data_IF_706772393112
#
_entry.id   IF_706772393112
#
_cell.length_a   1.000
_cell.length_b   1.000
_cell.length_c   1.000
_cell.angle_alpha   90.00
_cell.angle_beta   90.00
_cell.angle_gamma   90.00
#
_symmetry.space_group_name_H-M   'P 1'
#
loop_
_entity.id
_entity.type
_entity.pdbx_description
1 polymer ?
#
# COMPACT_ATOMS: atom_id res chain seq x y z
N UNK A 1 43.72 -34.84 14.39
CA UNK A 1 42.91 -34.74 15.26
C UNK A 1 42.59 -33.13 15.27
N UNK A 2 43.76 -32.71 16.06
CA UNK A 2 43.10 -31.45 16.57
C UNK A 2 42.99 -29.90 15.83
N UNK A 3 43.27 -30.12 14.54
CA UNK A 3 42.97 -29.12 13.21
C UNK A 3 40.87 -29.87 12.99
N UNK A 4 41.35 -31.03 12.96
CA UNK A 4 39.41 -31.54 12.56
C UNK A 4 38.33 -30.82 13.60
N UNK A 5 39.03 -30.43 14.79
CA UNK A 5 38.30 -30.31 15.78
C UNK A 5 38.24 -28.71 15.83
N UNK A 6 38.89 -28.09 15.11
CA UNK A 6 38.44 -26.64 15.22
C UNK A 6 37.72 -25.87 14.00
N UNK A 7 37.61 -26.84 13.08
CA UNK A 7 37.03 -26.77 11.65
C UNK A 7 35.32 -27.15 12.08
N UNK A 8 35.05 -27.77 13.48
CA UNK A 8 33.73 -28.26 13.34
C UNK A 8 33.53 -27.36 14.52
N UNK A 9 34.37 -26.44 15.49
CA UNK A 9 34.12 -25.45 16.61
C UNK A 9 33.52 -24.91 15.70
N UNK A 10 34.17 -23.87 15.08
CA UNK A 10 34.03 -22.88 13.84
C UNK A 10 32.76 -23.24 12.87
N UNK A 11 32.80 -23.97 12.61
CA UNK A 11 31.18 -24.50 11.52
C UNK A 11 30.01 -24.29 12.93
N UNK A 12 30.15 -24.33 13.82
CA UNK A 12 28.92 -24.47 15.07
C UNK A 12 28.62 -22.75 15.39
N UNK A 13 29.45 -22.42 15.36
CA UNK A 13 29.84 -21.07 15.57
C UNK A 13 29.61 -20.16 14.21
N UNK A 14 29.43 -20.16 13.34
CA UNK A 14 29.00 -19.28 11.87
C UNK A 14 27.13 -19.94 11.77
N UNK A 15 27.02 -21.51 12.53
CA UNK A 15 25.63 -21.59 12.32
C UNK A 15 25.06 -20.73 13.79
N UNK A 16 25.06 -20.14 14.44
CA UNK A 16 24.54 -19.28 15.44
C UNK A 16 24.26 -17.97 14.98
N UNK A 17 25.50 -17.62 13.99
CA UNK A 17 25.68 -15.85 14.13
C UNK A 17 24.21 -16.19 12.71
N UNK A 18 23.66 -17.11 11.68
CA UNK A 18 23.01 -17.20 11.20
C UNK A 18 21.01 -16.98 11.78
N UNK A 19 21.25 -17.51 12.87
CA UNK A 19 20.01 -17.27 13.49
C UNK A 19 19.43 -16.24 14.42
N UNK A 20 20.53 -15.76 14.81
CA UNK A 20 20.53 -14.08 15.47
C UNK A 20 20.33 -13.46 14.25
N UNK A 21 20.52 -13.81 12.89
CA UNK A 21 19.91 -12.48 12.27
C UNK A 21 18.91 -12.44 11.37
N UNK A 22 17.96 -13.89 11.76
CA UNK A 22 16.90 -14.01 11.18
C UNK A 22 15.56 -13.71 12.50
N UNK A 23 15.62 -13.24 13.31
CA UNK A 23 15.12 -12.67 14.06
C UNK A 23 14.98 -10.88 13.84
N UNK A 24 14.64 -10.90 12.55
CA UNK A 24 14.48 -9.31 11.86
C UNK A 24 13.14 -9.27 12.41
N UNK A 25 13.15 -8.21 13.60
CA UNK A 25 11.87 -7.42 13.92
C UNK A 25 11.31 -6.71 12.55
N UNK A 26 9.85 -6.66 12.64
CA UNK A 26 8.97 -5.84 11.75
C UNK A 26 9.75 -4.43 11.99
N UNK A 27 10.35 -4.27 10.84
CA UNK A 27 11.20 -2.93 11.02
C UNK A 27 10.09 -1.69 10.46
N UNK A 28 9.54 -0.83 11.49
CA UNK A 28 8.73 0.43 11.63
C UNK A 28 8.40 0.94 10.47
N UNK A 29 9.57 1.16 9.69
CA UNK A 29 10.51 2.24 8.63
C UNK A 29 9.74 2.12 6.92
N UNK A 30 9.15 0.27 7.26
CA UNK A 30 8.24 -0.37 5.94
C UNK A 30 7.10 -0.45 6.17
N UNK A 31 6.09 0.29 7.20
CA UNK A 31 5.14 0.30 7.80
C UNK A 31 4.16 1.58 6.88
N UNK A 32 3.33 1.25 6.38
CA UNK A 32 2.17 2.88 5.96
C UNK A 32 0.90 2.37 6.09
N UNK A 33 0.48 3.58 6.94
CA UNK A 33 -0.84 3.38 7.10
C UNK A 33 -1.82 4.06 5.97
N UNK A 34 -3.11 3.56 5.67
CA UNK A 34 -4.16 4.50 4.67
C UNK A 34 -5.50 4.13 5.33
N UNK A 35 -5.52 5.46 5.38
CA UNK A 35 -6.55 5.58 6.77
C UNK A 35 -8.08 6.24 5.68
N UNK A 36 -9.43 5.78 5.37
CA UNK A 36 -10.52 6.36 5.30
C UNK A 36 -11.24 7.01 6.72
N UNK A 37 -11.51 8.12 6.71
CA UNK A 37 -11.92 9.32 7.84
C UNK A 37 -12.84 10.11 7.52
N UNK A 38 -13.45 10.80 8.49
CA UNK A 38 -14.16 11.75 8.50
C UNK A 38 -13.50 12.74 9.14
N UNK A 39 -13.28 14.18 8.44
CA UNK A 39 -13.27 15.17 9.67
C UNK A 39 -13.57 15.52 11.37
N UNK A 40 -14.56 15.23 11.28
CA UNK A 40 -15.98 15.43 12.41
C UNK A 40 -15.70 14.15 13.30
N UNK A 41 -15.22 13.44 12.69
CA UNK A 41 -14.71 11.79 13.52
C UNK A 41 -13.64 11.82 14.81
N UNK A 42 -14.32 12.02 16.04
CA UNK A 42 -13.37 11.65 16.99
C UNK A 42 -12.33 10.85 16.87
N UNK A 43 -12.41 9.44 16.54
CA UNK A 43 -11.68 8.45 16.44
C UNK A 43 -11.02 9.06 15.62
N UNK A 44 -11.02 9.27 14.58
CA UNK A 44 -10.47 9.42 13.34
C UNK A 44 -9.54 10.02 13.33
N UNK A 45 -9.43 11.98 14.27
CA UNK A 45 -8.59 12.57 14.55
C UNK A 45 -7.69 12.03 15.34
N UNK A 46 -7.83 11.09 16.49
CA UNK A 46 -6.97 10.36 17.26
C UNK A 46 -5.73 9.80 16.46
N UNK A 47 -6.47 8.75 15.44
CA UNK A 47 -5.80 8.06 14.85
C UNK A 47 -4.96 8.86 13.81
N UNK A 48 -5.20 10.25 13.78
CA UNK A 48 -4.51 11.20 12.60
C UNK A 48 -3.48 11.79 13.39
N UNK A 49 -3.87 11.47 14.97
CA UNK A 49 -2.34 12.04 14.97
C UNK A 49 -1.50 11.28 15.92
N UNK A 50 -2.12 10.15 16.38
CA UNK A 50 -1.05 8.69 17.14
C UNK A 50 -0.41 7.76 16.32
N UNK A 51 -0.83 8.02 14.76
CA UNK A 51 0.05 7.11 13.63
C UNK A 51 1.09 7.98 13.55
N UNK A 52 1.61 9.12 13.32
CA UNK A 52 2.44 9.79 13.00
C UNK A 52 3.49 10.22 13.97
N UNK A 53 2.41 10.31 15.22
CA UNK A 53 3.74 10.65 16.25
C UNK A 53 4.24 9.28 16.46
N UNK A 54 4.02 8.14 16.30
CA UNK A 54 4.93 6.64 16.52
C UNK A 54 5.87 6.23 15.41
N UNK A 55 5.28 6.32 14.33
CA UNK A 55 5.73 6.09 12.98
C UNK A 55 6.62 6.91 11.99
N UNK A 56 5.82 8.21 12.29
CA UNK A 56 6.58 10.02 11.62
C UNK A 56 5.86 10.55 10.58
N UNK A 57 5.78 11.46 10.61
CA UNK A 57 4.87 12.31 10.12
C UNK A 57 4.31 11.93 8.08
N UNK A 58 5.01 11.15 7.95
CA UNK A 58 4.87 10.76 6.28
C UNK A 58 3.85 9.30 6.09
N UNK A 59 3.77 8.69 7.60
CA UNK A 59 3.39 7.16 7.70
C UNK A 59 2.39 7.21 7.78
N UNK A 60 1.49 8.15 7.23
CA UNK A 60 -0.04 7.94 7.34
C UNK A 60 -0.54 8.53 5.69
N UNK A 61 -1.44 7.78 4.99
CA UNK A 61 -1.74 8.32 4.18
C UNK A 61 -3.74 8.56 4.59
N UNK A 62 -4.12 9.98 4.61
CA UNK A 62 -5.43 9.92 4.71
C UNK A 62 -6.66 10.15 3.90
N UNK A 63 -7.53 9.53 3.81
CA UNK A 63 -8.40 9.80 2.90
C UNK A 63 -10.07 9.95 3.41
N UNK A 64 -9.82 11.62 3.05
CA UNK A 64 -10.97 12.22 4.06
C UNK A 64 -12.27 11.78 2.64
N UNK A 65 -13.46 11.83 3.33
CA UNK A 65 -14.89 11.09 2.53
C UNK A 65 -16.18 12.67 2.94
N UNK A 66 -15.61 13.32 3.94
CA UNK A 66 -16.69 14.19 3.51
C UNK A 66 -16.42 15.61 2.25
N UNK A 67 -17.30 15.32 1.02
CA UNK A 67 -17.30 15.99 0.20
C UNK A 67 -16.29 15.56 -0.63
N UNK A 68 -16.19 14.13 -0.63
CA UNK A 68 -14.79 13.33 -1.38
C UNK A 68 -16.10 12.65 -2.25
N UNK A 69 -16.31 12.54 -3.32
CA UNK A 69 -17.46 10.80 -4.01
C UNK A 69 -16.34 10.21 -3.96
N UNK A 70 -15.23 10.43 -4.64
CA UNK A 70 -13.61 9.60 -4.71
C UNK A 70 -13.67 8.31 -3.69
N UNK A 71 -13.35 9.12 -3.07
CA UNK A 71 -12.96 8.82 -1.67
C UNK A 71 -14.47 7.69 -1.14
N UNK A 72 -15.49 8.30 -0.94
CA UNK A 72 -17.01 7.37 -0.57
C UNK A 72 -17.32 6.48 -1.41
N UNK A 73 -16.49 6.62 -2.52
CA UNK A 73 -17.44 5.35 -3.63
C UNK A 73 -15.82 4.07 -3.51
N UNK A 74 -14.74 4.46 -3.42
CA UNK A 74 -13.94 3.75 -2.75
C UNK A 74 -14.17 3.31 -1.43
N UNK A 75 -14.42 3.91 -0.11
CA UNK A 75 -14.75 3.44 1.28
C UNK A 75 -16.11 2.20 0.94
N UNK A 76 -17.44 2.89 0.11
CA UNK A 76 -18.87 2.11 -0.45
C UNK A 76 -17.99 0.61 -0.82
N UNK A 77 -17.20 0.78 -1.74
CA UNK A 77 -16.39 -0.63 -2.96
C UNK A 77 -16.16 -1.85 -1.72
N UNK A 78 -15.13 -1.09 -0.61
CA UNK A 78 -14.18 -1.67 0.52
C UNK A 78 -15.65 -3.12 1.05
N UNK A 79 -16.64 -1.91 1.53
CA UNK A 79 -17.75 -2.63 2.33
C UNK A 79 -17.70 -4.08 1.91
N UNK A 80 -18.01 -4.63 0.53
CA UNK A 80 -18.09 -5.85 0.07
C UNK A 80 -17.33 -6.68 0.53
N UNK A 81 -15.88 -6.63 0.83
CA UNK A 81 -14.89 -7.25 1.12
C UNK A 81 -14.79 -7.35 2.44
N UNK A 82 -15.06 -6.34 3.24
CA UNK A 82 -14.27 -6.46 4.49
C UNK A 82 -16.15 -6.22 5.62
N UNK A 83 -16.98 -5.98 5.05
CA UNK A 83 -18.29 -5.25 5.82
C UNK A 83 -18.07 -4.39 6.94
N UNK A 84 -17.10 -3.32 6.62
CA UNK A 84 -16.50 -2.33 7.71
C UNK A 84 -17.36 -0.91 6.59
N UNK A 85 -18.43 -0.76 7.63
CA UNK A 85 -19.16 0.50 7.25
C UNK A 85 -18.82 1.46 8.17
N UNK A 86 -18.37 1.51 8.99
CA UNK A 86 -17.37 3.34 9.68
C UNK A 86 -15.94 3.46 9.89
N UNK A 87 -16.30 4.43 10.60
CA UNK A 87 -14.71 5.19 10.44
C UNK A 87 -14.06 5.12 11.56
N UNK A 88 -13.06 5.55 12.00
CA UNK A 88 -11.91 5.07 10.82
C UNK A 88 -11.73 3.41 9.99
N UNK A 89 -11.33 3.69 8.92
CA UNK A 89 -11.08 1.95 8.36
C UNK A 89 -9.62 2.52 7.82
N UNK A 90 -8.62 1.41 8.07
CA UNK A 90 -7.29 2.08 8.34
C UNK A 90 -6.58 0.26 7.83
N UNK A 91 -6.37 0.61 6.68
CA UNK A 91 -5.53 -0.32 5.56
C UNK A 91 -3.68 -0.17 6.64
N UNK A 92 -3.54 -0.92 6.52
CA UNK A 92 -1.99 -1.47 7.26
C UNK A 92 -1.20 -1.81 6.40
N UNK A 93 -0.06 -1.44 5.48
CA UNK A 93 1.22 -2.17 4.43
C UNK A 93 1.84 -2.12 5.04
N UNK A 94 2.80 -3.51 4.57
CA UNK A 94 4.22 -3.75 4.92
C UNK A 94 4.89 -3.86 3.69
N UNK A 95 5.84 -2.98 3.74
CA UNK A 95 6.58 -3.05 1.94
C UNK A 95 5.79 -2.27 0.51
N UNK A 96 4.64 -1.31 0.88
CA UNK A 96 3.57 -1.36 0.48
C UNK A 96 2.53 -2.42 -0.18
N UNK A 97 2.41 -3.33 0.54
CA UNK A 97 1.65 -4.60 0.44
C UNK A 97 0.64 -4.39 1.54
N UNK A 98 -0.66 -4.51 1.31
CA UNK A 98 -1.34 -4.77 2.33
C UNK A 98 -1.94 -5.57 3.35
N UNK A 99 -1.29 -5.44 4.44
CA UNK A 99 -1.35 -6.84 5.57
C UNK A 99 -2.09 -6.66 6.57
N UNK A 100 -2.77 -5.85 6.53
CA UNK A 100 -4.00 -5.86 7.76
C UNK A 100 -5.10 -4.72 7.05
N UNK A 101 -6.43 -4.60 8.04
CA UNK A 101 -7.11 -3.49 7.76
C UNK A 101 -7.75 -3.69 8.89
N UNK A 102 -7.91 -2.49 9.46
CA UNK A 102 -8.66 -2.23 11.32
C UNK A 102 -9.65 -1.48 11.30
N UNK A 103 -11.11 -1.76 11.78
CA UNK A 103 -12.04 -1.34 11.87
C UNK A 103 -12.01 -0.62 13.20
N UNK A 104 -12.02 1.02 13.33
CA UNK A 104 -11.93 1.93 14.67
C UNK A 104 -10.87 2.35 14.95
N UNK A 105 -10.99 2.83 16.29
CA UNK A 105 -9.59 2.94 16.83
C UNK A 105 -8.92 1.74 17.45
N UNK A 106 -7.88 1.74 17.69
CA UNK A 106 -6.92 0.86 18.27
C UNK A 106 -5.35 1.11 18.51
N UNK A 107 -5.17 0.32 19.42
CA UNK A 107 -3.69 0.60 20.31
C UNK A 107 -2.51 0.77 19.09
N UNK A 108 -2.14 1.61 18.28
CA UNK A 108 -1.12 1.84 17.04
C UNK A 108 0.31 0.92 17.93
N UNK A 109 0.65 1.12 18.57
CA UNK A 109 1.60 0.11 18.77
C UNK A 109 1.73 -1.27 19.14
N UNK A 110 0.55 -1.72 19.00
CA UNK A 110 0.42 -3.09 18.69
C UNK A 110 0.69 -3.36 17.20
N UNK A 111 1.34 -2.07 15.71
CA UNK A 111 0.93 -2.97 14.55
C UNK A 111 2.57 -3.84 14.01
N UNK A 112 3.17 -3.90 14.97
CA UNK A 112 4.34 -4.61 14.41
C UNK A 112 4.09 -5.99 14.57
N UNK A 113 2.99 -6.66 15.86
CA UNK A 113 2.46 -7.18 16.32
C UNK A 113 1.29 -7.87 14.98
N UNK A 114 0.52 -6.98 14.59
CA UNK A 114 -0.12 -7.13 13.45
C UNK A 114 0.28 -7.63 12.24
N UNK A 115 1.14 -6.85 12.17
CA UNK A 115 2.05 -6.96 10.60
C UNK A 115 2.96 -8.52 10.37
N UNK A 116 3.65 -8.93 12.04
CA UNK A 116 4.05 -10.36 12.13
C UNK A 116 3.23 -11.35 11.95
N UNK A 117 2.02 -11.12 12.36
CA UNK A 117 1.19 -12.56 12.35
C UNK A 117 0.60 -12.16 11.08
N UNK A 118 0.54 -11.11 10.17
CA UNK A 118 -0.04 -11.04 8.83
C UNK A 118 1.11 -12.12 7.75
N UNK A 119 2.12 -11.84 8.22
CA UNK A 119 3.55 -12.45 7.56
C UNK A 119 3.65 -13.98 7.66
N UNK A 120 3.10 -14.22 9.11
CA UNK A 120 3.45 -15.86 9.44
C UNK A 120 2.38 -16.46 8.97
N UNK A 121 1.52 -15.83 8.65
CA UNK A 121 -0.50 -16.43 8.47
C UNK A 121 -0.12 -16.49 6.59
N UNK A 122 0.12 -16.21 6.02
CA UNK A 122 0.56 -15.19 4.54
C UNK A 122 -1.37 -15.20 4.24
N UNK A 123 -1.34 -14.28 4.75
CA UNK A 123 -2.88 -13.65 4.69
C UNK A 123 -2.83 -12.11 5.19
N UNK A 124 -4.48 -11.28 4.46
CA UNK A 124 -4.18 -10.21 5.13
C UNK A 124 -5.39 -10.36 6.66
N UNK A 125 -4.75 -9.99 7.34
CA UNK A 125 -5.85 -9.94 8.61
C UNK A 125 -6.71 -8.72 8.71
N UNK A 126 -7.63 -8.82 8.92
CA UNK A 126 -8.98 -8.14 8.87
C UNK A 126 -9.85 -8.08 10.49
N UNK A 127 -9.93 -7.11 10.81
CA UNK A 127 -10.07 -6.76 12.21
C UNK A 127 -11.71 -5.90 12.20
N UNK A 128 -12.87 -7.07 12.12
CA UNK A 128 -14.12 -5.98 11.98
C UNK A 128 -15.22 -6.69 13.01
N UNK A 129 -15.95 -5.56 13.95
CA UNK A 129 -16.52 -6.27 14.29
C UNK A 129 -15.91 -6.72 15.94
N UNK A 130 -15.58 -6.48 16.49
CA UNK A 130 -14.56 -6.94 17.60
C UNK A 130 -13.60 -8.55 17.26
N UNK A 131 -13.91 -9.06 15.81
CA UNK A 131 -12.89 -9.97 16.06
C UNK A 131 -11.99 -9.96 15.05
N UNK A 132 -11.63 -10.86 14.96
CA UNK A 132 -9.93 -11.14 13.70
C UNK A 132 -10.56 -12.31 12.47
N UNK A 133 -10.24 -11.81 11.69
CA UNK A 133 -10.34 -13.01 10.41
C UNK A 133 -9.07 -12.68 9.78
N UNK A 134 -8.70 -14.10 9.09
CA UNK A 134 -7.57 -14.19 7.96
C UNK A 134 -8.10 -14.10 6.80
N UNK A 135 -8.18 -13.23 6.05
CA UNK A 135 -8.39 -13.35 4.06
C UNK A 135 -7.10 -14.25 3.97
N UNK A 136 -7.34 -15.11 2.89
CA UNK A 136 -6.31 -15.87 2.08
C UNK A 136 -6.57 -16.36 0.28
N UNK A 137 -7.73 -15.58 0.67
CA UNK A 137 -8.19 -15.00 -1.05
C UNK A 137 -7.33 -14.30 -1.30
N UNK A 138 -6.59 -14.47 -2.48
CA UNK A 138 -5.67 -13.81 -3.16
C UNK A 138 -6.47 -13.03 -4.02
N UNK A 139 -7.90 -12.71 -4.45
CA UNK A 139 -8.28 -11.86 -5.77
C UNK A 139 -9.18 -11.11 -4.61
N UNK A 140 -9.77 -11.39 -3.31
CA UNK A 140 -10.10 -10.31 -2.23
C UNK A 140 -8.85 -9.22 -1.76
N UNK A 141 -7.83 -9.63 -1.60
CA UNK A 141 -6.62 -9.19 -1.37
C UNK A 141 -6.31 -8.38 -2.10
N UNK A 142 -6.21 -8.70 -3.34
CA UNK A 142 -5.68 -7.91 -4.09
C UNK A 142 -6.95 -6.75 -4.59
N UNK A 143 -8.02 -6.86 -4.82
CA UNK A 143 -9.16 -5.74 -4.91
C UNK A 143 -8.75 -4.53 -3.50
N UNK A 144 -8.92 -5.20 -2.74
CA UNK A 144 -8.68 -4.50 -1.26
C UNK A 144 -6.93 -3.76 -1.39
N UNK A 145 -5.88 -4.34 -1.85
CA UNK A 145 -4.64 -3.52 -2.10
C UNK A 145 -4.91 -2.53 -3.08
N UNK A 146 -6.33 -2.62 -4.29
CA UNK A 146 -6.17 -1.39 -5.03
C UNK A 146 -6.84 -0.14 -4.45
N UNK A 147 -8.01 -0.71 -3.81
CA UNK A 147 -8.45 0.19 -3.11
C UNK A 147 -7.57 1.38 -1.81
N UNK A 148 -7.28 -0.04 -1.12
CA UNK A 148 -6.01 1.13 -0.20
C UNK A 148 -4.80 1.87 -0.24
N UNK A 149 -3.84 0.98 -1.28
CA UNK A 149 -2.75 1.56 -1.39
C UNK A 149 -2.43 2.28 -2.54
N UNK A 150 -3.36 1.25 -3.89
CA UNK A 150 -3.25 2.04 -5.27
C UNK A 150 -4.31 3.13 -5.44
N UNK A 151 -5.07 3.04 -4.35
CA UNK A 151 -6.15 4.45 -4.56
C UNK A 151 -7.10 3.70 -5.96
N UNK A 152 -7.42 3.05 -6.34
CA UNK A 152 -8.35 2.96 -7.85
C UNK A 152 -9.69 1.84 -7.16
N UNK A 153 -10.83 1.90 -8.29
CA UNK A 153 -11.57 0.82 -8.07
C UNK A 153 -11.44 -0.58 -8.76
N UNK A 154 -11.42 -1.75 -8.01
CA UNK A 154 -11.28 -2.63 -8.38
C UNK A 154 -11.74 -3.07 -9.70
N UNK A 155 -10.72 -3.37 -10.51
CA UNK A 155 -11.55 -3.80 -12.09
C UNK A 155 -11.45 -2.60 -13.02
N UNK A 156 -10.94 -1.67 -12.49
CA UNK A 156 -10.80 -0.36 -13.14
C UNK A 156 -9.03 -0.63 -13.98
N UNK A 157 -9.32 -1.25 -15.21
CA UNK A 157 -8.18 -1.81 -15.98
C UNK A 157 -7.99 -0.09 -16.67
N UNK A 158 -6.63 0.24 -16.49
CA UNK A 158 -6.59 2.11 -17.03
C UNK A 158 -6.51 1.95 -18.22
N UNK A 159 -7.76 1.70 -18.83
CA UNK A 159 -8.45 2.09 -19.89
C UNK A 159 -8.22 3.46 -19.81
N UNK A 160 -7.31 4.53 -20.08
CA UNK A 160 -8.19 5.87 -20.96
C UNK A 160 -8.93 5.17 -21.51
N UNK A 161 -10.15 5.66 -21.47
CA UNK A 161 -11.84 6.00 -22.44
C UNK A 161 -10.63 6.35 -23.69
N UNK A 162 -10.91 6.06 -24.85
CA UNK A 162 -10.59 6.66 -25.88
C UNK A 162 -11.69 7.87 -26.35
N UNK A 163 -11.39 9.18 -25.90
CA UNK A 163 -12.23 10.13 -26.02
C UNK A 163 -13.20 10.23 -27.45
N UNK A 164 -14.46 9.58 -27.08
CA UNK A 164 -15.54 9.79 -28.15
C UNK A 164 -15.50 10.96 -28.88
N UNK A 165 -15.07 11.03 -30.12
CA UNK A 165 -15.00 12.50 -30.72
C UNK A 165 -15.67 13.85 -30.65
N UNK A 166 -14.73 14.83 -29.75
CA UNK A 166 -15.48 15.80 -29.84
C UNK A 166 -13.99 16.80 -30.41
N UNK A 167 -13.76 17.00 -31.61
CA UNK A 167 -12.94 18.00 -32.45
C UNK A 167 -13.03 18.78 -31.59
N UNK A 168 -11.49 19.45 -30.72
CA UNK A 168 -10.89 20.66 -30.39
C UNK A 168 -9.49 20.74 -30.25
N UNK A 169 -8.94 20.88 -31.91
CA UNK A 169 -7.55 21.69 -31.91
C UNK A 169 -6.43 20.87 -32.28
N UNK A 170 -5.61 20.83 -32.90
CA UNK A 170 -4.07 20.60 -32.90
C UNK A 170 -3.50 21.90 -32.97
N UNK A 171 -3.13 22.09 -31.63
CA UNK A 171 -2.73 23.52 -31.41
C UNK A 171 -0.66 22.92 -31.05
N UNK A 172 -0.24 22.02 -32.45
CA UNK A 172 0.80 21.73 -32.61
C UNK A 172 1.66 21.63 -33.26
N UNK A 173 1.92 23.30 -33.57
CA UNK A 173 3.05 23.92 -34.83
C UNK A 173 4.27 23.12 -34.63
N UNK A 174 4.68 22.09 -35.78
CA UNK A 174 4.95 21.34 -35.97
C UNK A 174 6.59 22.28 -36.65
N UNK A 175 7.18 23.05 -36.53
CA UNK A 175 7.79 23.90 -37.32
C UNK A 175 8.96 22.87 -38.35
N UNK A 176 8.29 22.91 -39.26
CA UNK A 176 9.46 22.13 -40.39
C UNK A 176 9.57 22.55 -41.47
N UNK A 177 9.95 23.01 -41.68
CA UNK A 177 10.62 23.85 -43.55
C UNK A 177 11.52 24.88 -43.21
N UNK A 178 13.21 24.59 -43.63
CA UNK A 178 13.02 24.65 -45.31
C UNK A 178 14.62 24.09 -45.13
N UNK A 179 14.78 23.04 -46.05
CA UNK A 179 16.02 22.45 -46.65
C UNK A 179 15.86 22.76 -48.12
N UNK A 180 16.50 23.13 -49.17
CA UNK A 180 15.64 23.76 -50.75
C UNK A 180 16.99 22.57 -50.92
N UNK A 181 16.37 20.89 -51.75
CA UNK A 181 16.46 21.27 -52.73
C UNK A 181 18.16 21.13 -53.48
N UNK A 182 18.34 19.75 -54.20
CA UNK A 182 18.78 19.45 -55.49
C UNK A 182 19.38 20.35 -56.29
N UNK A 183 20.90 20.17 -56.62
CA UNK A 183 21.45 19.61 -57.83
C UNK A 183 20.76 20.80 -59.23
N UNK A 184 22.11 21.34 -59.72
CA UNK A 184 21.92 21.90 -60.88
C UNK A 184 23.30 22.10 -61.79
N UNK A 185 23.74 20.94 -61.82
CA UNK A 185 24.49 20.32 -63.16
C UNK A 185 25.75 21.36 -63.55
N UNK A 186 27.14 21.59 -63.67
CA UNK A 186 27.87 21.06 -65.19
C UNK A 186 28.32 23.04 -65.45
N UNK A 187 29.39 23.75 -65.61
CA UNK A 187 30.67 23.16 -65.77
C UNK A 187 31.75 23.77 -65.18
#
# INVERSE_FOLDING_TARGET
MKRMALLFTALLMLSTVSYALAEAGVDPNRIHFYMYGMATCPHCKRMKEEIPEIYGENSLTYYELLNNDENERLFSAQYNYTGIAGVPAIGIAYDGKLVAIVEGEYNVSATPDIVRTALENNGLLLFVGGKAYIIKNETVTRKLQEIYVEHRLPGEDGTKTPGNGGTCGPGTMVALALLPVFLRKRR
#
